data_IF_793079648464
#
_entry.id   IF_793079648464
#
_cell.length_a   1.000
_cell.length_b   1.000
_cell.length_c   1.000
_cell.angle_alpha   90.00
_cell.angle_beta   90.00
_cell.angle_gamma   90.00
#
_symmetry.space_group_name_H-M   'P 1'
#
loop_
_entity.id
_entity.type
_entity.pdbx_description
1 polymer ?
#
# COMPACT_ATOMS: atom_id res chain seq x y z
N UNK A 1 -13.28 1.28 -15.95
CA UNK A 1 -14.49 2.45 -16.04
C UNK A 1 -13.18 3.72 -16.39
N UNK A 2 -12.03 3.58 -16.14
CA UNK A 2 -11.03 4.66 -16.18
C UNK A 2 -10.80 5.04 -17.74
N UNK A 3 -10.56 4.05 -18.33
CA UNK A 3 -10.51 3.70 -19.69
C UNK A 3 -11.29 4.54 -20.76
N UNK A 4 -12.74 4.08 -20.15
CA UNK A 4 -13.90 4.99 -21.28
C UNK A 4 -14.38 5.65 -20.85
N UNK A 5 -14.03 6.61 -19.43
CA UNK A 5 -14.32 8.18 -18.77
C UNK A 5 -13.05 9.50 -19.38
N UNK A 6 -12.25 8.81 -19.23
CA UNK A 6 -11.22 9.38 -19.40
C UNK A 6 -10.62 9.72 -20.70
N UNK A 7 -9.78 10.53 -21.02
CA UNK A 7 -9.33 10.88 -22.01
C UNK A 7 -7.99 10.17 -22.12
N UNK A 8 -6.67 9.86 -23.67
CA UNK A 8 -6.22 9.56 -23.58
C UNK A 8 -4.82 9.94 -22.30
N UNK A 9 -4.42 11.03 -22.69
CA UNK A 9 -3.84 11.91 -21.66
C UNK A 9 -3.68 11.50 -19.89
N UNK A 10 -4.85 11.74 -19.38
CA UNK A 10 -4.99 11.75 -18.12
C UNK A 10 -4.89 10.71 -17.77
N UNK A 11 -5.47 9.75 -18.71
CA UNK A 11 -5.76 8.30 -18.64
C UNK A 11 -4.04 7.55 -18.49
N UNK A 12 -3.66 7.56 -19.15
CA UNK A 12 -2.08 7.52 -19.39
C UNK A 12 -1.22 7.79 -18.50
N UNK A 13 -1.26 9.14 -17.64
CA UNK A 13 -0.71 10.16 -16.47
C UNK A 13 -1.63 9.19 -14.95
N UNK A 14 -2.60 8.75 -15.10
CA UNK A 14 -3.14 7.66 -14.59
C UNK A 14 -2.61 6.26 -14.16
N UNK A 15 -2.36 5.45 -15.40
CA UNK A 15 -1.62 4.35 -15.32
C UNK A 15 -0.32 4.59 -15.07
N UNK A 16 0.52 5.42 -15.43
CA UNK A 16 2.04 5.76 -14.83
C UNK A 16 1.95 5.75 -13.40
N UNK A 17 0.94 6.80 -12.74
CA UNK A 17 0.75 6.76 -11.25
C UNK A 17 0.81 5.06 -10.64
N UNK A 18 -0.06 4.54 -11.25
CA UNK A 18 -0.63 3.50 -10.28
C UNK A 18 0.30 2.24 -10.68
N UNK A 19 1.63 2.38 -11.89
CA UNK A 19 2.77 1.25 -12.25
C UNK A 19 3.81 1.98 -11.14
N UNK A 20 4.21 3.05 -10.95
CA UNK A 20 4.90 3.67 -9.52
C UNK A 20 4.70 3.60 -8.55
N UNK A 21 2.85 2.99 -7.96
CA UNK A 21 2.55 2.55 -6.97
C UNK A 21 3.13 0.97 -6.49
N UNK A 22 2.74 0.65 -7.60
CA UNK A 22 3.21 -1.12 -7.79
C UNK A 22 4.28 -1.30 -7.67
N UNK A 23 5.56 -0.89 -8.23
CA UNK A 23 6.63 -0.82 -8.37
C UNK A 23 7.33 -0.47 -7.14
N UNK A 24 6.67 0.95 -6.37
CA UNK A 24 7.37 1.37 -4.79
C UNK A 24 6.86 0.06 -4.19
N UNK A 25 5.62 -0.32 -4.23
CA UNK A 25 5.69 -1.66 -2.79
C UNK A 25 5.90 -2.40 -3.63
N UNK A 26 6.63 -3.00 -4.55
CA UNK A 26 7.75 -4.24 -4.77
C UNK A 26 8.97 -3.89 -4.22
N UNK A 27 9.09 -2.58 -4.16
CA UNK A 27 10.64 -2.23 -3.84
C UNK A 27 10.47 -2.92 -2.09
N UNK A 28 9.90 -2.21 -1.48
CA UNK A 28 9.43 -2.33 -0.16
C UNK A 28 9.57 -4.02 0.18
N UNK A 29 8.94 -4.65 -0.41
CA UNK A 29 8.90 -6.15 -0.16
C UNK A 29 10.25 -7.17 -0.70
N UNK A 30 10.72 -6.47 -1.37
CA UNK A 30 12.23 -6.80 -1.77
C UNK A 30 12.95 -6.82 -0.32
N UNK A 31 13.09 -5.37 -0.24
CA UNK A 31 13.66 -5.04 1.38
C UNK A 31 13.36 -5.71 2.34
N UNK A 32 12.06 -6.13 2.64
CA UNK A 32 11.36 -6.72 3.57
C UNK A 32 11.76 -8.16 3.65
N UNK A 33 11.89 -8.84 2.39
CA UNK A 33 11.91 -10.69 2.51
C UNK A 33 13.67 -10.62 2.37
N UNK A 34 14.39 -9.61 1.94
CA UNK A 34 15.79 -9.84 1.69
C UNK A 34 15.89 -9.36 3.47
N UNK A 35 16.04 -8.34 3.86
CA UNK A 35 16.19 -8.50 5.53
C UNK A 35 15.66 -9.78 6.20
N UNK A 36 14.51 -10.60 6.03
CA UNK A 36 14.06 -11.50 6.83
C UNK A 36 15.00 -12.66 6.62
N UNK A 37 15.13 -12.75 5.27
CA UNK A 37 16.69 -13.88 4.93
C UNK A 37 17.95 -13.41 5.50
N UNK A 38 18.49 -12.30 5.50
CA UNK A 38 19.32 -11.90 6.49
C UNK A 38 19.56 -12.30 7.93
N UNK A 39 18.55 -12.09 8.62
CA UNK A 39 17.70 -12.60 10.04
C UNK A 39 17.38 -13.98 10.15
N UNK A 40 16.86 -14.46 9.15
CA UNK A 40 16.70 -16.66 8.89
C UNK A 40 17.95 -16.84 9.11
N UNK A 41 19.08 -16.24 7.94
CA UNK A 41 20.72 -17.01 7.60
C UNK A 41 21.43 -16.78 8.72
N UNK A 42 21.03 -16.32 9.61
CA UNK A 42 22.25 -15.56 11.05
C UNK A 42 22.92 -14.83 10.34
N UNK A 43 22.64 -13.90 9.38
CA UNK A 43 23.78 -13.01 8.41
C UNK A 43 24.83 -13.69 7.62
N UNK A 44 24.21 -14.65 7.36
CA UNK A 44 25.78 -15.47 6.47
C UNK A 44 25.32 -14.91 4.54
N UNK A 45 23.87 -15.09 4.66
CA UNK A 45 23.61 -14.19 3.28
C UNK A 45 23.37 -12.75 3.58
N UNK A 46 24.44 -12.35 2.73
CA UNK A 46 24.03 -10.46 2.47
C UNK A 46 23.29 -10.11 1.62
N UNK A 47 22.86 -8.56 2.59
CA UNK A 47 21.49 -8.73 2.33
C UNK A 47 21.38 -8.11 0.35
N UNK A 48 22.25 -8.14 -0.28
CA UNK A 48 22.41 -8.07 -1.67
C UNK A 48 22.10 -9.38 -2.59
N UNK A 49 22.38 -10.30 -1.89
CA UNK A 49 22.20 -11.68 -2.53
C UNK A 49 20.67 -11.80 -1.51
N UNK A 50 20.45 -11.23 -0.51
CA UNK A 50 19.26 -11.57 -0.13
C UNK A 50 17.89 -11.22 -1.29
N UNK A 51 18.37 -9.86 -1.72
CA UNK A 51 17.62 -9.67 -3.07
C UNK A 51 18.01 -10.30 -3.84
N UNK A 52 18.51 -11.14 -4.69
CA UNK A 52 18.59 -12.13 -5.48
C UNK A 52 17.78 -12.70 -5.59
N UNK A 53 18.27 -13.52 -4.30
CA UNK A 53 17.13 -14.48 -4.45
C UNK A 53 15.71 -14.12 -4.53
N UNK A 54 15.00 -12.96 -3.70
CA UNK A 54 13.70 -13.10 -4.37
C UNK A 54 13.21 -12.54 -5.53
N UNK A 55 14.13 -13.20 -6.66
CA UNK A 55 14.03 -13.12 -8.09
C UNK A 55 12.92 -14.62 -8.17
N UNK A 56 13.55 -15.86 -7.60
CA UNK A 56 13.48 -17.05 -7.39
C UNK A 56 11.82 -17.15 -6.58
N UNK A 57 10.76 -16.10 -6.17
CA UNK A 57 9.57 -16.13 -5.52
C UNK A 57 9.17 -15.61 -6.58
N UNK A 58 9.60 -14.63 -7.78
CA UNK A 58 8.89 -14.13 -8.89
C UNK A 58 8.06 -15.70 -9.84
N UNK A 59 9.22 -16.94 -9.83
CA UNK A 59 9.19 -17.96 -10.65
C UNK A 59 8.04 -18.37 -9.72
N UNK A 60 7.86 -18.47 -8.76
CA UNK A 60 7.32 -19.15 -7.80
C UNK A 60 6.02 -19.09 -7.88
N UNK A 61 5.50 -17.56 -7.59
CA UNK A 61 4.17 -16.83 -8.00
C UNK A 61 3.95 -17.52 -9.42
N UNK A 62 4.49 -17.50 -10.54
CA UNK A 62 4.26 -17.30 -11.96
C UNK A 62 3.90 -18.98 -11.95
N UNK A 63 4.76 -19.86 -11.28
CA UNK A 63 4.25 -21.24 -10.94
C UNK A 63 3.04 -21.50 -10.30
N UNK A 64 2.82 -20.60 -9.41
CA UNK A 64 1.13 -20.85 -8.61
C UNK A 64 0.28 -20.16 -9.66
N UNK A 65 0.36 -19.26 -10.15
CA UNK A 65 -0.66 -18.72 -11.06
C UNK A 65 -1.07 -19.59 -12.09
N UNK A 66 -0.55 -20.78 -12.55
CA UNK A 66 -0.98 -22.10 -13.14
C UNK A 66 -2.08 -22.73 -12.67
N UNK A 67 -2.23 -22.36 -11.39
CA UNK A 67 -3.24 -23.79 -10.58
C UNK A 67 -4.56 -22.85 -10.82
N UNK A 68 -4.78 -21.24 -10.76
CA UNK A 68 -5.80 -20.65 -11.26
C UNK A 68 -6.19 -19.88 -9.65
N UNK A 69 -7.16 -19.02 -10.02
CA UNK A 69 -7.38 -18.16 -8.84
C UNK A 69 -7.71 -18.10 -7.26
N UNK A 70 -8.78 -19.12 -7.67
CA UNK A 70 -9.35 -20.12 -5.92
C UNK A 70 -7.91 -20.47 -4.68
N UNK A 71 -7.07 -21.62 -5.75
CA UNK A 71 -5.76 -21.90 -5.15
C UNK A 71 -5.11 -20.74 -4.66
N UNK A 72 -4.42 -19.52 -5.12
CA UNK A 72 -4.06 -18.56 -4.79
C UNK A 72 -4.37 -17.65 -4.03
N UNK A 73 -6.13 -17.63 -3.85
CA UNK A 73 -6.45 -17.00 -2.72
C UNK A 73 -6.35 -18.18 -1.54
N UNK A 74 -6.55 -19.53 -1.64
CA UNK A 74 -6.46 -20.34 -0.40
C UNK A 74 -4.98 -19.68 -0.29
N UNK A 75 -3.54 -19.87 -0.61
CA UNK A 75 -2.08 -19.44 -0.47
C UNK A 75 -1.93 -18.18 0.11
N UNK A 76 -2.75 -17.15 -0.12
CA UNK A 76 -3.06 -15.38 0.67
C UNK A 76 -3.60 -15.86 2.08
N UNK A 77 -4.58 -16.53 2.41
CA UNK A 77 -4.97 -17.13 3.41
C UNK A 77 -4.22 -18.08 4.29
N UNK A 78 -3.27 -18.60 3.95
CA UNK A 78 -2.29 -18.90 4.71
C UNK A 78 -0.75 -18.02 5.29
N UNK A 79 -0.65 -17.81 4.10
CA UNK A 79 0.41 -16.16 4.18
C UNK A 79 -0.09 -15.46 5.56
N UNK A 80 -1.33 -15.21 5.66
CA UNK A 80 -1.92 -14.32 6.13
C UNK A 80 -2.22 -15.04 7.53
N UNK A 81 -2.49 -16.36 8.21
CA UNK A 81 -2.57 -16.97 9.29
C UNK A 81 -1.63 -17.20 9.70
N UNK A 82 0.26 -17.47 8.42
CA UNK A 82 1.36 -17.37 9.07
C UNK A 82 2.01 -16.04 9.75
N UNK A 83 1.34 -15.32 9.46
CA UNK A 83 1.65 -13.30 9.38
C UNK A 83 0.61 -13.52 11.24
N UNK A 84 -0.51 -13.78 10.85
CA UNK A 84 -1.03 -13.95 12.15
C UNK A 84 -1.14 -14.74 13.64
N UNK A 85 -0.26 -15.87 13.20
CA UNK A 85 0.49 -16.44 14.43
C UNK A 85 1.77 -16.16 14.73
N UNK A 86 2.82 -15.90 14.12
CA UNK A 86 3.59 -15.57 14.38
C UNK A 86 3.92 -14.08 14.76
N UNK A 87 3.08 -13.26 14.21
CA UNK A 87 3.19 -11.55 15.09
C UNK A 87 1.94 -12.03 16.36
N UNK A 88 1.08 -12.63 16.56
CA UNK A 88 0.33 -13.36 17.89
C UNK A 88 1.31 -13.85 18.63
N UNK A 89 2.57 -14.73 18.62
CA UNK A 89 3.15 -15.24 19.41
C UNK A 89 3.83 -14.34 20.03
N UNK A 90 4.65 -13.41 19.06
CA UNK A 90 5.37 -12.13 19.63
C UNK A 90 4.59 -11.21 20.76
N UNK A 91 2.79 -10.87 20.35
CA UNK A 91 1.89 -10.35 20.86
C UNK A 91 2.22 -10.90 22.11
N UNK A 92 1.95 -11.96 22.47
CA UNK A 92 1.34 -12.77 23.92
C UNK A 92 2.67 -12.86 24.40
N UNK A 93 4.26 -13.50 23.68
CA UNK A 93 5.00 -13.77 24.41
C UNK A 93 5.67 -12.14 25.49
N UNK A 94 5.77 -11.00 24.51
CA UNK A 94 6.05 -9.52 25.03
C UNK A 94 4.84 -9.17 26.00
N UNK A 95 4.01 -9.66 26.13
CA UNK A 95 2.73 -9.17 27.52
C UNK A 95 3.00 -8.07 27.53
N UNK A 96 2.22 -6.70 26.55
CA UNK A 96 1.72 -5.87 26.60
C UNK A 96 0.58 -5.38 27.79
N UNK A 97 0.15 -4.14 28.52
CA UNK A 97 -0.92 -4.51 28.73
C UNK A 97 -2.28 -4.23 28.13
N UNK A 98 -2.54 -5.44 28.27
CA UNK A 98 -3.88 -5.72 27.52
C UNK A 98 -5.28 -3.99 27.65
N UNK A 99 -4.89 -3.89 28.53
CA UNK A 99 -6.14 -2.99 29.41
C UNK A 99 -5.74 -1.29 28.12
N UNK A 100 -4.26 -1.37 28.24
CA UNK A 100 -3.86 -0.03 27.59
C UNK A 100 -3.37 -0.07 26.58
N UNK A 101 -3.54 -1.02 25.70
CA UNK A 101 -3.77 -1.40 24.47
C UNK A 101 -5.03 -1.47 23.86
N UNK A 102 -6.09 -1.76 25.04
CA UNK A 102 -7.70 -1.77 24.54
C UNK A 102 -7.72 -0.12 24.65
N UNK A 103 -7.48 0.81 25.41
CA UNK A 103 -8.11 2.24 25.57
C UNK A 103 -7.41 2.98 24.40
N UNK A 104 -5.99 2.64 23.90
CA UNK A 104 -5.20 3.41 23.29
C UNK A 104 -6.20 2.77 21.61
N UNK A 105 -6.67 1.89 21.37
CA UNK A 105 -7.57 1.25 19.76
C UNK A 105 -9.13 2.18 20.19
N UNK A 106 -9.59 2.66 21.19
CA UNK A 106 -10.59 2.98 21.25
C UNK A 106 -10.87 4.74 21.60
N UNK A 107 -9.56 5.32 22.47
CA UNK A 107 -9.44 6.57 22.81
C UNK A 107 -8.36 7.13 21.95
N UNK A 108 -8.73 8.22 20.95
CA UNK A 108 -7.67 9.11 20.17
C UNK A 108 -7.28 9.87 21.28
N UNK A 109 -6.11 9.73 22.36
CA UNK A 109 -6.23 10.49 22.71
C UNK A 109 -4.31 11.03 22.96
N UNK A 110 -4.09 12.23 23.00
CA UNK A 110 -2.53 12.92 22.72
C UNK A 110 -2.42 13.94 23.60
N UNK A 111 -1.85 13.52 24.82
CA UNK A 111 -1.68 14.75 25.41
C UNK A 111 0.00 15.74 25.43
N UNK A 112 0.83 15.21 24.87
CA UNK A 112 1.98 15.60 25.00
C UNK A 112 3.27 15.24 23.39
N UNK A 113 1.91 15.54 22.49
CA UNK A 113 2.51 14.79 21.05
C UNK A 113 3.15 15.99 19.99
N UNK A 114 4.10 15.99 20.05
CA UNK A 114 5.54 16.33 19.29
C UNK A 114 4.97 16.24 18.08
N UNK A 115 5.28 16.93 16.77
CA UNK A 115 4.72 17.60 15.67
C UNK A 115 5.38 16.19 14.97
N UNK A 116 6.11 15.68 15.06
CA UNK A 116 6.82 14.39 14.63
C UNK A 116 5.99 13.12 15.09
N UNK A 117 5.59 13.19 16.24
CA UNK A 117 4.87 11.73 16.46
C UNK A 117 3.10 12.00 15.89
N UNK A 118 3.01 12.96 15.60
CA UNK A 118 1.69 13.85 14.71
C UNK A 118 1.63 13.06 13.17
N UNK A 119 3.12 13.16 12.73
CA UNK A 119 3.21 12.83 11.47
C UNK A 119 3.18 11.39 11.81
N UNK A 120 4.15 10.94 12.16
CA UNK A 120 4.10 9.52 12.22
C UNK A 120 2.76 8.61 12.21
N UNK A 121 1.91 9.50 12.93
CA UNK A 121 0.09 8.55 13.35
C UNK A 121 -0.15 8.78 11.78
N UNK A 122 -0.47 10.11 11.58
CA UNK A 122 -0.50 10.80 10.14
C UNK A 122 0.20 9.73 9.14
N UNK A 123 1.24 9.07 9.08
CA UNK A 123 2.14 8.71 7.95
C UNK A 123 1.31 7.16 7.61
N UNK A 124 1.31 6.38 9.12
CA UNK A 124 0.36 4.83 8.92
C UNK A 124 -0.63 5.28 8.52
N UNK A 125 -1.73 5.90 8.91
CA UNK A 125 -2.84 6.29 7.85
C UNK A 125 -2.53 6.03 6.83
N UNK A 126 -1.79 6.77 5.58
CA UNK A 126 -1.50 6.57 4.34
C UNK A 126 -0.58 5.52 4.27
N UNK A 127 0.31 4.41 5.07
CA UNK A 127 0.50 3.55 4.62
C UNK A 127 -0.40 2.39 4.77
N UNK A 128 -1.53 2.70 5.37
CA UNK A 128 -2.64 1.67 5.05
C UNK A 128 -3.28 1.47 4.56
N UNK A 129 -3.55 2.43 3.73
CA UNK A 129 -4.48 2.78 2.23
C UNK A 129 -3.65 2.68 1.42
N UNK A 130 -3.70 1.41 0.45
CA UNK A 130 -2.55 1.33 -1.01
C UNK A 130 -3.41 1.66 -1.85
N UNK A 131 -3.07 2.38 -2.97
CA UNK A 131 -3.54 3.26 -3.85
C UNK A 131 -3.72 1.79 -4.69
N UNK A 132 -3.03 0.77 -5.07
CA UNK A 132 -3.12 -0.27 -6.21
C UNK A 132 -4.33 -1.19 -5.37
N UNK A 133 -4.33 -1.36 -3.97
CA UNK A 133 -5.34 -2.64 -3.63
C UNK A 133 -6.71 -2.38 -4.20
N UNK A 134 -6.98 -0.96 -4.20
CA UNK A 134 -8.36 -0.04 -4.35
C UNK A 134 -8.48 -0.72 -6.17
N UNK A 135 -7.96 -0.84 -7.00
CA UNK A 135 -7.81 -1.13 -8.21
C UNK A 135 -7.66 -2.79 -8.31
N UNK A 136 -6.82 -3.41 -7.56
CA UNK A 136 -6.90 -5.18 -7.28
C UNK A 136 -8.42 -5.36 -6.91
N UNK A 137 -8.79 -5.20 -5.54
CA UNK A 137 -10.31 -5.22 -5.40
C UNK A 137 -11.34 -5.86 -6.23
N UNK A 138 -11.08 -3.49 -6.87
CA UNK A 138 -11.90 -3.97 -8.22
C UNK A 138 -12.15 -4.69 -9.15
N UNK A 139 -10.98 -5.41 -9.51
CA UNK A 139 -10.64 -6.32 -10.07
C UNK A 139 -11.28 -8.43 -9.53
N UNK A 140 -10.76 -8.49 -8.94
CA UNK A 140 -10.89 -9.30 -8.05
C UNK A 140 -12.70 -9.77 -7.96
N UNK A 141 -13.46 -9.15 -7.70
CA UNK A 141 -14.39 -9.08 -7.69
C UNK A 141 -15.22 -9.46 -8.59
N UNK A 142 -14.93 -9.07 -9.78
CA UNK A 142 -15.35 -10.25 -10.99
C UNK A 142 -14.84 -11.57 -10.99
N UNK A 143 -14.18 -12.23 -9.98
CA UNK A 143 -13.79 -13.54 -10.62
C UNK A 143 -14.59 -14.19 -10.13
N UNK A 144 -15.77 -14.27 -9.21
CA UNK A 144 -17.15 -14.66 -8.97
C UNK A 144 -17.87 -14.15 -10.27
N UNK A 145 -18.59 -15.46 -10.43
CA UNK A 145 -19.43 -15.59 -11.84
C UNK A 145 -21.34 -15.06 -10.60
N UNK A 146 -21.51 -13.79 -11.28
CA UNK A 146 -22.73 -13.38 -11.00
C UNK A 146 -23.84 -12.79 -11.80
N UNK A 147 -25.09 -13.17 -12.08
CA UNK A 147 -26.08 -12.85 -12.78
C UNK A 147 -26.02 -11.24 -12.15
N UNK A 148 -26.06 -10.63 -13.45
CA UNK A 148 -25.92 -9.14 -13.37
C UNK A 148 -27.50 -8.39 -13.64
N UNK A 149 -28.45 -9.64 -14.29
CA UNK A 149 -29.57 -8.84 -14.47
C UNK A 149 -30.50 -8.97 -13.53
N UNK A 150 -30.33 -9.77 -12.97
CA UNK A 150 -31.31 -9.76 -11.40
C UNK A 150 -30.63 -8.94 -10.48
N UNK A 151 -31.22 -8.38 -9.72
CA UNK A 151 -30.95 -7.13 -9.01
C UNK A 151 -30.89 -7.53 -7.69
N UNK A 152 -31.86 -8.68 -7.04
CA UNK A 152 -31.46 -9.21 -5.80
C UNK A 152 -30.43 -10.00 -5.69
N UNK A 153 -29.86 -11.18 -6.59
CA UNK A 153 -28.52 -11.42 -6.66
C UNK A 153 -27.25 -10.16 -6.82
N UNK A 154 -27.47 -9.66 -7.08
CA UNK A 154 -26.39 -8.87 -7.33
C UNK A 154 -26.55 -7.86 -5.65
N UNK A 155 -27.37 -7.33 -4.86
CA UNK A 155 -27.46 -7.20 -3.84
C UNK A 155 -27.46 -7.96 -2.86
N UNK A 156 -27.22 -9.40 -2.53
CA UNK A 156 -26.89 -10.16 -2.13
C UNK A 156 -25.35 -10.59 -2.80
N UNK A 157 -24.82 -10.53 -3.64
CA UNK A 157 -23.17 -10.87 -3.85
C UNK A 157 -22.29 -9.62 -3.77
N UNK A 158 -23.24 -8.57 -3.16
CA UNK A 158 -21.95 -7.47 -2.60
C UNK A 158 -22.45 -7.31 -1.20
N UNK A 159 -23.61 -7.90 -0.60
CA UNK A 159 -23.34 -8.02 0.53
C UNK A 159 -22.28 -9.34 1.59
N UNK A 160 -21.99 -10.53 0.52
CA UNK A 160 -20.92 -11.23 0.57
C UNK A 160 -19.66 -10.40 0.16
N UNK A 161 -19.66 -9.57 -0.59
CA UNK A 161 -18.33 -9.12 -1.09
C UNK A 161 -17.92 -8.10 0.11
N UNK A 162 -18.95 -7.49 1.16
CA UNK A 162 -18.51 -6.42 1.56
C UNK A 162 -18.43 -7.33 3.20
N UNK A 163 -18.95 -8.73 3.27
CA UNK A 163 -18.32 -9.52 4.60
C UNK A 163 -16.69 -9.73 4.70
N UNK A 164 -16.66 -10.54 3.22
CA UNK A 164 -15.28 -10.96 3.01
C UNK A 164 -14.18 -9.68 3.09
N UNK A 165 -14.43 -8.36 2.82
CA UNK A 165 -13.57 -7.65 2.86
C UNK A 165 -13.27 -6.80 4.22
N UNK A 166 -14.51 -6.91 4.71
CA UNK A 166 -14.65 -6.57 6.30
C UNK A 166 -14.17 -7.62 7.27
N UNK A 167 -13.98 -8.86 7.08
CA UNK A 167 -12.99 -9.93 7.77
C UNK A 167 -11.58 -9.86 7.38
N UNK A 168 -11.30 -9.83 6.30
CA UNK A 168 -10.19 -9.73 5.73
C UNK A 168 -9.60 -7.93 6.62
N UNK A 169 -10.30 -7.00 6.37
CA UNK A 169 -9.48 -5.75 7.55
C UNK A 169 -9.43 -5.67 8.52
N UNK A 170 -10.37 -6.37 9.14
CA UNK A 170 -10.24 -7.19 10.85
C UNK A 170 -9.38 -7.81 11.14
N UNK A 171 -8.87 -9.08 10.37
CA UNK A 171 -7.69 -9.72 10.28
C UNK A 171 -6.53 -8.54 10.17
N UNK A 172 -6.28 -7.51 9.24
CA UNK A 172 -5.32 -7.12 9.51
C UNK A 172 -5.15 -5.90 10.29
N UNK A 173 -6.30 -5.18 10.53
CA UNK A 173 -6.02 -4.53 12.00
C UNK A 173 -5.85 -5.25 12.91
N UNK A 174 -6.05 -6.34 13.24
CA UNK A 174 -5.34 -7.50 15.21
C UNK A 174 -4.17 -7.57 14.40
N UNK A 175 -3.21 -7.95 13.41
CA UNK A 175 -2.25 -8.11 12.62
C UNK A 175 -1.37 -6.87 13.03
N UNK A 176 -1.59 -5.72 12.44
CA UNK A 176 -1.26 -4.29 13.08
C UNK A 176 -1.32 -4.14 14.52
N UNK A 177 -2.41 -4.35 15.03
CA UNK A 177 -2.28 -4.10 16.44
C UNK A 177 -0.97 -5.02 17.27
N UNK A 178 -0.99 -6.06 17.15
CA UNK A 178 0.22 -7.05 17.38
C UNK A 178 1.32 -6.18 17.33
N UNK A 179 1.79 -6.02 15.94
CA UNK A 179 3.19 -5.29 15.84
C UNK A 179 3.46 -4.11 16.08
N UNK A 180 2.23 -3.25 15.88
CA UNK A 180 2.10 -2.02 16.97
C UNK A 180 2.89 -2.09 18.59
N UNK A 181 1.76 -3.33 19.07
CA UNK A 181 1.89 -3.08 20.40
C UNK A 181 2.84 -3.79 21.33
N UNK A 182 4.00 -4.60 20.03
CA UNK A 182 4.81 -5.43 20.67
C UNK A 182 6.06 -4.62 20.78
N UNK A 183 5.90 -3.62 19.78
CA UNK A 183 7.49 -2.66 20.03
C UNK A 183 6.90 -1.50 20.43
N UNK A 184 6.03 -1.10 20.46
CA UNK A 184 5.07 -0.03 21.71
C UNK A 184 5.65 -0.48 23.18
N UNK A 185 5.38 -1.44 23.30
CA UNK A 185 6.01 -2.00 24.82
C UNK A 185 7.07 -1.69 24.79
N UNK A 186 8.30 -2.49 23.81
CA UNK A 186 9.19 -3.03 23.80
C UNK A 186 10.43 -2.11 23.75
N UNK A 187 10.08 -0.77 22.88
CA UNK A 187 11.21 -0.01 22.27
C UNK A 187 10.97 1.57 22.65
N UNK A 188 9.39 1.89 23.23
CA UNK A 188 9.07 3.31 23.19
C UNK A 188 9.66 3.90 24.50
N UNK A 189 10.13 4.97 23.98
CA UNK A 189 11.12 6.03 25.38
C UNK A 189 12.35 5.08 25.50
N UNK A 190 12.78 4.13 25.33
CA UNK A 190 13.87 3.10 25.49
C UNK A 190 15.24 4.03 24.33
N UNK A 191 16.40 4.29 24.69
CA UNK A 191 17.48 4.67 24.62
C UNK A 191 18.59 3.71 23.72
N UNK A 192 19.06 3.76 23.04
CA UNK A 192 20.00 1.91 22.45
C UNK A 192 20.82 1.73 23.29
N UNK A 193 21.60 2.66 24.22
CA UNK A 193 21.91 1.94 25.42
C UNK A 193 21.03 1.38 26.69
N UNK A 194 19.68 1.67 26.74
CA UNK A 194 18.73 0.86 27.49
C UNK A 194 18.86 -0.41 26.83
N UNK A 195 18.65 -0.70 25.32
CA UNK A 195 18.46 -1.99 24.54
C UNK A 195 19.55 -2.51 24.93
N UNK A 196 21.18 -2.12 24.82
CA UNK A 196 22.19 -2.94 25.05
C UNK A 196 22.64 -3.41 26.13
N UNK A 197 21.83 -2.84 27.18
CA UNK A 197 21.94 -3.19 28.56
C UNK A 197 21.09 -4.32 29.22
N UNK A 198 20.11 -4.74 28.13
CA UNK A 198 19.20 -5.91 27.89
C UNK A 198 20.13 -7.13 27.81
N UNK A 199 20.80 -6.79 27.33
CA UNK A 199 21.65 -7.95 25.91
C UNK A 199 22.59 -8.69 27.30
N UNK A 200 22.32 -9.50 27.72
CA UNK A 200 23.45 -10.82 28.79
C UNK A 200 24.00 -11.84 28.20
N UNK A 201 23.66 -12.05 26.45
CA UNK A 201 24.21 -13.45 26.00
C UNK A 201 24.64 -12.91 24.62
N UNK A 202 24.71 -12.22 24.01
CA UNK A 202 24.54 -12.45 22.55
C UNK A 202 25.52 -11.32 21.82
N UNK A 203 27.18 -11.24 22.02
CA UNK A 203 28.06 -10.67 21.68
C UNK A 203 28.19 -10.12 19.90
N UNK A 204 27.40 -10.57 19.40
CA UNK A 204 27.43 -10.64 18.32
C UNK A 204 26.52 -9.72 17.32
N UNK A 205 25.42 -9.52 18.36
CA UNK A 205 24.08 -8.43 17.58
C UNK A 205 24.05 -7.21 18.69
N UNK A 206 25.14 -6.97 19.08
CA UNK A 206 25.07 -6.00 20.09
C UNK A 206 25.57 -4.99 19.18
N UNK A 207 26.50 -4.95 17.74
CA UNK A 207 27.26 -4.47 17.02
C UNK A 207 26.03 -3.47 16.14
N UNK A 208 24.81 -4.15 15.98
CA UNK A 208 23.62 -3.29 15.60
C UNK A 208 22.88 -1.77 16.18
N UNK A 209 23.25 -1.87 17.54
CA UNK A 209 22.77 -0.80 18.37
C UNK A 209 24.20 0.02 19.11
N UNK A 210 25.38 -0.73 19.07
CA UNK A 210 26.44 -0.32 19.50
C UNK A 210 27.17 0.64 18.31
N UNK A 211 26.71 0.99 17.36
CA UNK A 211 27.17 2.11 16.07
C UNK A 211 26.88 3.15 15.98
N UNK A 212 25.74 3.57 17.04
CA UNK A 212 25.25 4.54 17.13
C UNK A 212 25.26 5.52 18.27
N UNK A 213 24.92 6.79 18.73
CA UNK A 213 24.94 7.57 19.95
C UNK A 213 23.90 6.77 20.59
N UNK A 214 24.43 6.06 21.89
CA UNK A 214 23.94 5.39 23.03
C UNK A 214 22.92 6.18 23.84
N UNK A 215 22.97 7.27 23.79
CA UNK A 215 21.74 8.65 24.54
C UNK A 215 20.57 8.59 23.82
N UNK A 216 20.68 9.04 22.30
CA UNK A 216 19.45 8.65 21.60
C UNK A 216 18.28 7.49 21.69
N UNK A 217 17.29 7.94 21.17
CA UNK A 217 16.11 6.72 21.62
C UNK A 217 15.94 6.03 20.21
N UNK A 218 15.70 4.67 20.67
CA UNK A 218 15.58 3.75 19.34
C UNK A 218 14.62 4.30 18.16
N UNK A 219 15.22 4.42 16.87
CA UNK A 219 15.05 4.58 15.45
C UNK A 219 14.30 3.05 15.18
N UNK A 220 13.04 2.80 15.36
CA UNK A 220 12.36 1.46 15.28
C UNK A 220 12.28 1.09 13.50
N UNK A 221 12.66 0.11 13.42
CA UNK A 221 12.88 -0.45 12.03
C UNK A 221 12.76 -1.78 12.07
N UNK A 222 12.71 -2.91 10.91
CA UNK A 222 12.01 -4.16 10.86
C UNK A 222 13.58 -4.81 11.11
N UNK A 223 14.70 -4.48 11.31
CA UNK A 223 16.04 -5.13 11.37
C UNK A 223 16.30 -5.23 13.10
N UNK A 224 16.13 -4.08 13.84
CA UNK A 224 16.20 -3.57 14.91
C UNK A 224 15.31 -4.15 15.88
N UNK A 225 13.92 -4.27 15.24
CA UNK A 225 12.77 -5.45 16.20
C UNK A 225 13.33 -6.21 15.95
N UNK A 226 13.31 -6.73 15.04
CA UNK A 226 14.01 -8.19 15.16
C UNK A 226 14.92 -8.71 15.44
N UNK A 227 15.89 -7.80 15.88
CA UNK A 227 16.98 -8.21 16.76
C UNK A 227 17.01 -7.79 18.31
N UNK A 228 15.33 -7.29 18.67
CA UNK A 228 15.25 -6.72 20.16
C UNK A 228 14.31 -7.62 20.40
N UNK A 229 14.05 -8.58 19.45
CA UNK A 229 12.93 -9.99 19.88
C UNK A 229 13.95 -11.00 20.16
N UNK A 230 14.73 -11.03 18.97
CA UNK A 230 15.79 -11.96 19.76
C UNK A 230 16.83 -11.65 21.18
N UNK A 231 16.87 -10.62 21.52
CA UNK A 231 17.36 -10.55 22.77
C UNK A 231 16.63 -10.60 23.85
N UNK A 232 15.53 -10.06 23.87
CA UNK A 232 14.43 -9.89 24.92
C UNK A 232 13.77 -10.85 24.82
N UNK A 233 13.81 -11.97 24.14
CA UNK A 233 12.76 -13.09 24.35
C UNK A 233 13.50 -14.42 23.84
N UNK A 234 14.36 -14.60 23.04
CA UNK A 234 15.91 -15.98 22.47
C UNK A 234 15.41 -15.39 21.08
N UNK A 235 16.47 -16.45 20.75
CA UNK A 235 16.65 -16.52 18.84
C UNK A 235 15.35 -17.13 18.44
N UNK A 236 14.49 -18.07 19.38
CA UNK A 236 13.13 -18.38 18.42
C UNK A 236 12.44 -17.16 18.02
N UNK A 237 11.94 -16.27 19.06
CA UNK A 237 11.42 -14.74 18.53
C UNK A 237 11.66 -14.11 17.47
N UNK A 238 13.10 -13.93 17.58
CA UNK A 238 14.04 -13.44 16.29
C UNK A 238 13.37 -14.38 14.75
N UNK A 239 13.75 -15.36 14.90
CA UNK A 239 12.92 -16.72 13.71
C UNK A 239 11.80 -16.49 13.50
N UNK A 240 10.34 -16.42 14.15
CA UNK A 240 9.60 -16.42 14.32
C UNK A 240 9.14 -14.90 13.71
N UNK A 241 9.82 -13.72 13.86
CA UNK A 241 9.51 -12.48 13.67
C UNK A 241 9.77 -12.23 11.91
N UNK A 242 11.19 -13.14 12.13
CA UNK A 242 11.79 -13.50 10.23
C UNK A 242 10.81 -14.15 9.43
N UNK A 243 10.34 -15.04 10.15
CA UNK A 243 9.13 -15.89 9.10
C UNK A 243 8.17 -15.18 8.63
N UNK A 244 7.38 -13.93 9.61
CA UNK A 244 6.08 -13.48 9.76
C UNK A 244 6.72 -12.43 8.70
N UNK A 245 7.29 -11.91 8.69
CA UNK A 245 8.20 -10.67 7.39
C UNK A 245 8.29 -11.79 6.30
N UNK A 246 8.66 -12.59 6.02
CA UNK A 246 9.09 -13.56 5.15
C UNK A 246 7.81 -13.67 4.06
N UNK A 247 6.83 -13.90 4.78
CA UNK A 247 5.36 -14.18 4.45
C UNK A 247 5.00 -12.83 4.32
N UNK A 248 4.55 -11.88 4.68
CA UNK A 248 3.95 -10.70 4.63
C UNK A 248 4.89 -9.99 2.75
N UNK A 249 6.09 -10.31 2.88
CA UNK A 249 6.87 -10.05 1.55
C UNK A 249 6.22 -10.63 0.48
N UNK A 250 5.68 -12.37 0.32
CA UNK A 250 5.52 -12.86 -0.35
C UNK A 250 4.04 -12.48 -0.40
N UNK A 251 3.30 -12.39 0.40
CA UNK A 251 1.94 -12.29 -0.07
C UNK A 251 1.34 -10.45 -0.97
N UNK A 252 2.74 -9.72 -0.65
CA UNK A 252 2.92 -8.54 -1.25
C UNK A 252 2.98 -8.65 -2.74
N UNK A 253 4.01 -9.43 -2.89
CA UNK A 253 4.29 -9.69 -4.22
C UNK A 253 3.12 -10.23 -5.22
N UNK A 254 2.48 -11.16 -5.00
CA UNK A 254 1.21 -11.81 -5.54
C UNK A 254 0.77 -10.47 -5.83
N UNK A 255 -0.34 -9.79 -4.82
CA UNK A 255 -0.90 -8.85 -5.01
C UNK A 255 -0.43 -7.42 -5.87
N UNK A 256 0.58 -7.22 -5.67
CA UNK A 256 1.11 -6.56 -6.58
C UNK A 256 1.16 -6.78 -8.03
N UNK A 257 2.16 -7.89 -8.09
CA UNK A 257 1.79 -8.14 -9.97
C UNK A 257 0.11 -8.53 -10.35
N UNK A 258 -0.40 -8.60 -9.44
CA UNK A 258 -1.71 -8.52 -10.06
C UNK A 258 -2.67 -7.22 -10.21
N UNK A 259 -2.54 -6.67 -9.49
CA UNK A 259 -2.87 -4.89 -9.54
C UNK A 259 -2.50 -4.54 -10.23
N UNK A 260 -0.72 -4.48 -10.75
CA UNK A 260 -0.60 -3.80 -12.09
C UNK A 260 -1.33 -4.33 -13.18
N UNK A 261 -1.42 -6.06 -13.08
CA UNK A 261 -2.05 -6.68 -14.63
C UNK A 261 -3.24 -6.27 -14.56
N UNK A 262 -4.02 -5.71 -13.73
CA UNK A 262 -5.13 -5.49 -13.94
C UNK A 262 -5.41 -3.90 -14.54
N UNK A 263 -4.29 -3.13 -13.76
CA UNK A 263 -4.19 -1.50 -14.20
C UNK A 263 -4.05 -1.24 -15.22
N UNK A 264 -3.13 -2.40 -15.85
CA UNK A 264 -2.61 -2.13 -17.59
C UNK A 264 -3.71 -2.22 -18.65
N UNK A 265 -4.61 -3.63 -18.18
CA UNK A 265 -5.27 -4.46 -19.10
C UNK A 265 -6.17 -3.23 -19.30
N UNK A 266 -6.38 -3.11 -17.51
CA UNK A 266 -8.20 -1.78 -17.26
C UNK A 266 -7.69 -0.12 -18.51
N UNK A 267 -6.58 0.24 -17.92
CA UNK A 267 -6.33 1.74 -18.46
C UNK A 267 -5.46 1.28 -20.05
N UNK A 268 -4.83 0.61 -20.39
CA UNK A 268 -4.41 0.64 -21.28
C UNK A 268 -4.98 0.00 -22.55
N UNK A 269 -5.78 -1.17 -22.35
CA UNK A 269 -6.43 -2.30 -23.00
C UNK A 269 -5.34 -3.44 -23.55
N UNK A 270 -4.06 -3.14 -23.30
CA UNK A 270 -3.11 -4.12 -23.51
C UNK A 270 -2.87 -5.32 -22.73
N UNK A 271 -2.86 -6.23 -23.37
CA UNK A 271 -2.89 -7.71 -23.08
C UNK A 271 -1.31 -8.47 -23.15
N UNK A 272 -0.47 -7.84 -21.92
CA UNK A 272 0.69 -8.51 -21.79
C UNK A 272 0.99 -9.62 -21.57
N UNK A 273 1.72 -10.86 -21.79
CA UNK A 273 1.98 -12.18 -21.26
C UNK A 273 1.93 -11.61 -19.52
N UNK A 274 1.57 -12.37 -18.36
CA UNK A 274 2.00 -12.23 -16.96
C UNK A 274 3.38 -12.26 -16.84
N UNK A 275 4.05 -13.42 -17.29
CA UNK A 275 5.42 -13.71 -16.92
C UNK A 275 6.07 -12.71 -17.35
N UNK A 276 6.20 -12.36 -18.89
CA UNK A 276 7.09 -10.66 -19.34
C UNK A 276 6.89 -9.70 -18.21
N UNK A 277 5.39 -9.24 -18.23
CA UNK A 277 5.20 -8.41 -17.45
C UNK A 277 5.76 -8.40 -16.06
N UNK A 278 5.51 -9.43 -14.84
CA UNK A 278 5.92 -9.66 -13.67
C UNK A 278 7.71 -9.82 -13.53
N UNK A 279 8.26 -10.25 -14.21
CA UNK A 279 9.76 -9.80 -14.88
C UNK A 279 10.70 -8.71 -14.99
N UNK A 280 9.41 -7.73 -16.14
CA UNK A 280 9.77 -6.43 -16.25
C UNK A 280 9.68 -5.52 -14.89
N UNK A 281 8.71 -5.61 -14.04
CA UNK A 281 8.33 -4.84 -13.10
C UNK A 281 9.13 -5.12 -12.14
N UNK A 282 9.83 -6.31 -11.56
CA UNK A 282 10.20 -7.16 -10.93
C UNK A 282 11.87 -6.75 -10.94
N UNK A 283 12.45 -6.37 -12.65
CA UNK A 283 13.57 -6.39 -12.71
C UNK A 283 13.50 -4.31 -12.49
N UNK A 284 12.84 -3.98 -12.59
CA UNK A 284 12.76 -2.25 -12.52
C UNK A 284 12.46 -1.66 -10.91
N UNK A 285 11.83 -2.96 -10.39
CA UNK A 285 12.12 -3.04 -8.57
C UNK A 285 13.89 -3.53 -8.03
N UNK A 286 13.94 -4.32 -8.83
CA UNK A 286 15.00 -5.12 -8.11
C UNK A 286 16.73 -3.77 -8.24
N UNK A 287 16.54 -3.05 -9.32
CA UNK A 287 18.04 -2.69 -9.77
C UNK A 287 18.28 -1.63 -8.79
N UNK A 288 17.02 -0.69 -8.46
CA UNK A 288 17.10 0.33 -6.99
C UNK A 288 17.56 -0.21 -6.18
N UNK A 289 16.82 -1.47 -5.51
CA UNK A 289 17.33 -1.85 -4.26
C UNK A 289 18.30 -2.97 -4.22
N UNK A 290 18.96 -3.45 -4.85
CA UNK A 290 20.02 -3.91 -5.17
C UNK A 290 21.37 -3.50 -5.31
N UNK A 291 20.78 -2.28 -6.17
CA UNK A 291 22.22 -1.26 -5.96
C UNK A 291 22.35 -0.49 -4.55
N UNK A 292 21.15 -0.09 -3.87
CA UNK A 292 21.18 0.31 -2.35
C UNK A 292 21.87 -0.99 -1.95
N UNK A 293 21.34 -1.73 -1.53
CA UNK A 293 22.03 -3.02 -0.68
C UNK A 293 24.06 -3.60 -1.29
N UNK A 294 23.97 -3.26 -2.05
CA UNK A 294 25.56 -3.40 -2.74
C UNK A 294 26.56 -2.51 -2.16
N UNK A 295 25.86 -1.38 -2.42
CA UNK A 295 26.74 -0.12 -2.20
C UNK A 295 26.51 0.56 -1.04
N UNK A 296 25.59 0.62 -0.31
CA UNK A 296 25.10 1.27 0.21
C UNK A 296 24.71 0.45 2.29
N UNK A 297 24.30 0.82 3.25
CA UNK A 297 24.75 0.18 4.59
C UNK A 297 23.32 -0.40 4.70
N UNK A 298 22.99 -0.54 5.42
CA UNK A 298 21.09 -0.94 6.15
C UNK A 298 20.63 0.40 6.38
N UNK A 299 21.27 1.18 6.87
CA UNK A 299 20.50 2.80 6.75
C UNK A 299 19.90 3.29 6.00
N UNK A 300 20.50 3.00 5.25
CA UNK A 300 20.29 3.58 3.49
C UNK A 300 18.89 2.66 2.99
N UNK A 301 18.63 1.15 3.39
CA UNK A 301 17.56 0.79 2.67
C UNK A 301 16.30 1.23 4.00
N UNK A 302 16.58 1.50 4.70
CA UNK A 302 15.54 2.05 5.91
C UNK A 302 14.69 3.11 5.43
N UNK A 303 15.93 4.32 5.28
CA UNK A 303 16.22 5.69 4.21
C UNK A 303 15.23 5.42 2.66
N UNK A 304 15.50 4.58 2.01
CA UNK A 304 14.97 4.12 1.31
C UNK A 304 13.76 3.80 1.28
N UNK A 305 13.18 3.09 2.15
CA UNK A 305 11.58 2.41 2.42
C UNK A 305 10.94 4.13 2.71
N UNK A 306 11.74 4.31 3.67
CA UNK A 306 10.66 5.82 4.04
C UNK A 306 10.53 6.83 2.79
N UNK A 307 11.43 6.60 1.76
CA UNK A 307 10.71 7.24 0.53
C UNK A 307 10.19 6.55 -0.42
N UNK A 308 10.08 5.39 -0.38
CA UNK A 308 8.55 4.66 -0.68
C UNK A 308 7.30 4.92 -0.56
N UNK A 309 7.52 5.11 0.67
CA UNK A 309 6.41 5.15 1.39
C UNK A 309 5.93 7.10 1.28
N UNK A 310 6.49 7.89 1.17
CA UNK A 310 6.44 9.07 0.46
C UNK A 310 5.99 9.25 -0.61
N UNK A 311 6.60 9.08 -0.85
CA UNK A 311 5.90 8.20 -2.98
C UNK A 311 4.83 7.59 -3.05
N UNK A 312 4.40 6.46 -2.31
CA UNK A 312 2.97 5.86 -2.30
C UNK A 312 2.05 6.45 -1.92
N UNK A 313 2.07 7.62 -0.62
CA UNK A 313 0.95 8.77 -0.12
C UNK A 313 0.64 9.81 -1.04
N UNK A 314 1.55 9.87 -1.67
CA UNK A 314 1.15 10.93 -3.43
C UNK A 314 0.26 10.25 -4.47
N UNK A 315 0.30 8.76 -4.08
CA UNK A 315 -0.63 8.70 -5.37
C UNK A 315 -2.16 8.11 -5.04
N UNK A 316 -2.33 7.92 -3.53
CA UNK A 316 -3.43 8.02 -3.26
C UNK A 316 -4.95 8.74 -3.78
N UNK A 317 -4.70 10.18 -3.97
CA UNK A 317 -5.31 10.68 -4.83
C UNK A 317 -5.95 10.02 -5.92
N UNK A 318 -4.93 9.46 -6.20
CA UNK A 318 -5.13 9.10 -8.14
C UNK A 318 -6.27 7.96 -7.75
N UNK A 319 -6.05 6.94 -6.94
CA UNK A 319 -7.08 5.86 -6.66
C UNK A 319 -8.26 6.42 -6.17
N UNK A 320 -8.28 7.47 -5.08
CA UNK A 320 -9.55 7.59 -4.41
C UNK A 320 -10.11 8.50 -4.98
N UNK A 321 -9.96 9.41 -6.18
CA UNK A 321 -10.43 10.54 -6.74
C UNK A 321 -11.49 9.62 -7.46
N UNK A 322 -11.04 9.01 -8.38
CA UNK A 322 -12.31 8.45 -9.36
C UNK A 322 -12.62 7.22 -9.14
N UNK A 323 -12.44 6.61 -7.99
CA UNK A 323 -13.33 5.71 -6.78
C UNK A 323 -14.73 6.28 -6.58
N UNK A 324 -14.59 7.12 -5.90
CA UNK A 324 -15.61 7.90 -5.41
C UNK A 324 -16.16 8.78 -6.65
N UNK A 325 -15.71 8.98 -7.55
CA UNK A 325 -16.79 9.83 -8.61
C UNK A 325 -17.63 8.68 -9.44
N UNK A 326 -16.72 7.80 -9.84
CA UNK A 326 -17.68 5.81 -10.37
C UNK A 326 -18.71 5.50 -9.54
N UNK A 327 -18.37 5.66 -8.07
CA UNK A 327 -19.33 5.18 -7.33
C UNK A 327 -20.33 6.01 -6.69
N UNK A 328 -20.16 7.41 -7.02
CA UNK A 328 -21.23 8.35 -7.09
C UNK A 328 -22.24 8.70 -8.41
N UNK A 329 -22.04 8.27 -8.92
CA UNK A 329 -22.35 8.65 -11.01
C UNK A 329 -23.32 7.88 -10.82
N UNK A 330 -24.61 8.23 -10.80
CA UNK A 330 -26.04 7.87 -10.89
C UNK A 330 -26.32 6.98 -12.49
N UNK A 331 -25.23 7.36 -13.79
CA UNK A 331 -25.35 7.19 -15.07
C UNK A 331 -24.28 5.77 -14.86
N UNK A 332 -23.84 5.44 -14.07
CA UNK A 332 -22.34 4.20 -13.93
C UNK A 332 -22.99 3.39 -13.31
N UNK A 333 -23.42 3.39 -11.91
CA UNK A 333 -23.69 2.54 -10.88
C UNK A 333 -25.39 2.34 -10.96
N UNK A 334 -26.04 3.10 -11.73
CA UNK A 334 -27.72 2.77 -11.64
C UNK A 334 -28.27 2.88 -10.02
N UNK A 335 -29.45 2.30 -9.70
CA UNK A 335 -29.87 1.72 -8.54
C UNK A 335 -28.89 2.07 -7.07
N UNK A 336 -27.86 1.41 -8.06
CA UNK A 336 -26.97 0.81 -6.30
C UNK A 336 -25.91 2.13 -6.06
N UNK A 337 -26.16 3.18 -6.56
CA UNK A 337 -25.25 4.44 -6.46
C UNK A 337 -25.37 4.59 -4.68
N UNK A 338 -23.78 5.20 -4.59
CA UNK A 338 -23.62 5.67 -2.85
C UNK A 338 -24.60 6.72 -2.80
N UNK A 339 -25.26 6.56 -1.42
CA UNK A 339 -25.93 7.43 -0.43
C UNK A 339 -25.63 8.80 -0.27
N UNK A 340 -26.42 9.52 0.16
CA UNK A 340 -25.81 10.83 0.20
C UNK A 340 -24.44 11.04 1.54
N UNK A 341 -25.20 10.02 2.39
CA UNK A 341 -24.35 9.78 4.01
C UNK A 341 -22.77 9.47 2.82
N UNK A 342 -23.36 9.01 2.16
CA UNK A 342 -21.73 7.51 2.22
C UNK A 342 -20.80 8.72 1.15
N UNK A 343 -21.61 9.39 0.08
CA UNK A 343 -20.63 10.77 -0.10
C UNK A 343 -19.82 10.97 0.47
N UNK A 344 -20.47 12.40 1.29
CA UNK A 344 -20.16 12.87 2.51
C UNK A 344 -19.06 12.31 3.12
N UNK A 345 -19.08 11.19 3.97
CA UNK A 345 -18.30 10.70 4.55
C UNK A 345 -17.17 10.17 3.63
N UNK A 346 -17.24 9.61 2.52
CA UNK A 346 -16.43 9.37 1.85
C UNK A 346 -15.24 10.50 0.50
N UNK A 347 -15.92 11.46 0.88
CA UNK A 347 -15.58 13.15 0.29
C UNK A 347 -14.44 13.15 1.39
N UNK A 348 -14.95 13.46 2.96
CA UNK A 348 -14.35 13.83 4.00
C UNK A 348 -12.97 13.27 4.44
N UNK A 349 -13.70 12.08 4.52
CA UNK A 349 -12.01 10.80 4.49
C UNK A 349 -11.02 11.35 3.80
N UNK A 350 -11.42 11.32 2.14
CA UNK A 350 -10.18 11.87 0.95
C UNK A 350 -9.78 12.62 1.04
N UNK A 351 -10.82 13.97 1.50
CA UNK A 351 -10.17 15.20 1.78
C UNK A 351 -8.47 15.21 2.44
N UNK A 352 -9.07 14.59 4.27
CA UNK A 352 -8.50 14.17 5.32
C UNK A 352 -7.33 13.70 4.79
N UNK A 353 -7.15 12.52 4.16
CA UNK A 353 -6.26 11.88 3.72
C UNK A 353 -5.30 12.92 2.49
N UNK A 354 -5.71 13.51 1.56
CA UNK A 354 -4.94 13.95 0.45
C UNK A 354 -3.79 15.12 1.02
N UNK A 355 -4.75 15.87 2.57
CA UNK A 355 -4.26 16.82 2.80
C UNK A 355 -2.99 16.58 4.14
N UNK A 356 -3.12 15.28 4.76
CA UNK A 356 -2.16 14.23 5.46
C UNK A 356 -1.08 13.91 4.47
N UNK A 357 -1.79 13.73 3.14
CA UNK A 357 0.30 12.94 2.68
C UNK A 357 0.42 13.88 1.84
N UNK A 358 -0.04 15.37 1.61
CA UNK A 358 0.48 15.98 0.99
C UNK A 358 1.43 16.80 2.39
N UNK A 359 0.96 17.26 3.25
CA UNK A 359 1.72 17.62 4.58
C UNK A 359 2.92 16.86 5.02
N UNK A 360 2.87 15.50 5.10
CA UNK A 360 4.02 14.50 5.20
C UNK A 360 5.04 14.66 4.52
N UNK A 361 4.65 14.51 2.92
CA UNK A 361 5.59 14.80 1.88
C UNK A 361 5.82 16.25 1.65
N UNK A 362 5.89 17.18 1.86
CA UNK A 362 6.19 18.45 2.15
C UNK A 362 7.67 18.45 3.21
N UNK A 363 6.98 17.86 4.31
CA UNK A 363 7.91 17.86 5.38
C UNK A 363 9.05 17.08 5.18
N UNK A 364 9.03 15.71 4.90
CA UNK A 364 10.25 15.29 4.40
C UNK A 364 11.09 15.98 3.26
N UNK A 365 10.75 16.39 2.95
CA UNK A 365 11.25 17.50 1.28
C UNK A 365 12.05 18.96 1.54
N UNK A 366 11.07 19.40 2.93
CA UNK A 366 11.78 20.43 3.64
C UNK A 366 12.99 20.15 4.68
N UNK A 367 12.97 18.66 5.06
CA UNK A 367 13.94 18.02 6.16
C UNK A 367 15.35 17.78 4.93
N UNK A 368 15.25 17.74 3.43
CA UNK A 368 16.50 17.16 3.06
C UNK A 368 17.07 18.72 2.47
N UNK A 369 18.51 18.90 2.63
CA UNK A 369 19.51 19.86 1.70
C UNK A 369 19.63 19.39 0.41
N UNK A 370 18.42 19.63 -0.23
CA UNK A 370 18.76 19.65 -1.83
C UNK A 370 19.77 20.87 -2.18
N UNK A 371 20.27 20.54 -3.53
CA UNK A 371 21.09 21.25 -4.27
C UNK A 371 19.70 21.90 -5.26
N UNK A 372 20.09 23.44 -5.53
CA UNK A 372 18.85 24.80 -5.85
C UNK A 372 17.89 23.57 -7.45
N UNK A 373 18.94 23.40 -7.94
CA UNK A 373 18.37 22.86 -9.20
C UNK A 373 17.19 21.17 -9.21
N UNK A 374 17.54 20.86 -7.91
CA UNK A 374 16.67 19.46 -7.78
C UNK A 374 15.56 19.98 -7.18
N UNK A 375 15.60 21.37 -6.32
CA UNK A 375 14.41 21.66 -5.97
C UNK A 375 13.94 22.60 -7.04
N UNK A 376 13.91 23.20 -7.16
CA UNK A 376 13.46 23.77 -8.78
C UNK A 376 12.93 22.67 -10.01
N UNK A 377 12.96 21.17 -10.30
CA UNK A 377 12.65 20.25 -10.41
C UNK A 377 11.10 19.60 -9.80
N UNK A 378 11.52 19.62 -8.78
CA UNK A 378 10.68 18.97 -7.86
C UNK A 378 9.03 20.40 -7.05
N UNK A 379 9.37 21.55 -7.59
CA UNK A 379 8.33 22.34 -7.68
C UNK A 379 7.86 22.23 -9.05
N UNK A 380 8.49 21.96 -10.13
CA UNK A 380 7.89 22.17 -11.68
C UNK A 380 6.84 20.73 -11.36
N UNK A 381 7.27 19.57 -10.97
CA UNK A 381 5.98 18.40 -10.45
C UNK A 381 5.18 18.54 -9.90
N UNK A 382 5.36 19.44 -8.55
CA UNK A 382 4.43 19.57 -7.69
C UNK A 382 3.64 20.41 -8.32
N UNK A 383 4.17 21.36 -9.18
CA UNK A 383 2.39 22.18 -10.19
C UNK A 383 1.96 22.06 -10.91
N UNK A 384 2.60 20.39 -11.75
CA UNK A 384 1.91 19.25 -12.14
C UNK A 384 0.82 18.65 -11.77
N UNK A 385 1.49 18.02 -10.63
CA UNK A 385 0.87 17.35 -9.74
C UNK A 385 -0.72 17.99 -9.11
N UNK A 386 -0.28 19.00 -8.55
CA UNK A 386 -1.74 19.80 -8.12
C UNK A 386 -2.89 19.89 -9.33
N UNK A 387 -2.20 20.61 -10.69
CA UNK A 387 -3.17 20.66 -11.83
C UNK A 387 -3.97 19.40 -11.99
N UNK A 388 -3.08 18.12 -11.75
CA UNK A 388 -3.58 17.25 -12.06
C UNK A 388 -4.88 16.64 -11.64
N UNK A 389 -4.55 16.48 -9.68
CA UNK A 389 -5.45 16.74 -8.95
C UNK A 389 -6.49 17.29 -9.39
N UNK A 390 -6.72 18.74 -9.23
CA UNK A 390 -8.06 19.74 -9.81
C UNK A 390 -8.35 19.23 -10.81
N UNK A 391 -7.94 18.83 -11.71
CA UNK A 391 -8.64 18.39 -12.77
C UNK A 391 -9.09 17.01 -12.23
N UNK A 392 -8.65 15.85 -12.15
CA UNK A 392 -9.88 15.35 -10.89
C UNK A 392 -10.78 15.56 -10.36
N UNK A 393 -10.16 16.37 -9.76
CA UNK A 393 -11.23 16.78 -8.57
C UNK A 393 -12.85 17.67 -9.33
N UNK A 394 -12.61 18.26 -10.29
CA UNK A 394 -13.63 18.81 -11.22
C UNK A 394 -14.69 17.38 -12.29
N UNK A 395 -13.80 16.44 -12.24
CA UNK A 395 -14.35 15.59 -12.57
C UNK A 395 -15.00 14.74 -11.48
N UNK A 396 -14.78 14.65 -10.41
CA UNK A 396 -15.59 14.14 -9.30
C UNK A 396 -16.68 15.40 -9.16
N UNK A 397 -16.94 16.14 -8.49
CA UNK A 397 -17.84 17.68 -9.15
C UNK A 397 -18.75 17.12 -9.89
N UNK A 398 -18.75 16.43 -11.04
CA UNK A 398 -19.45 16.69 -12.14
C UNK A 398 -19.97 15.55 -12.21
N UNK A 399 -19.17 14.36 -11.71
CA UNK A 399 -19.49 13.08 -11.45
C UNK A 399 -20.38 12.99 -10.31
N UNK A 400 -20.69 14.04 -9.48
CA UNK A 400 -21.51 13.99 -8.29
C UNK A 400 -22.99 14.74 -8.96
N UNK A 401 -23.23 15.21 -9.82
CA UNK A 401 -24.12 15.98 -10.11
C UNK A 401 -23.87 18.09 -10.43
N UNK A 402 -22.75 18.02 -10.52
CA UNK A 402 -22.78 19.36 -10.31
C UNK A 402 -21.99 19.90 -11.43
N UNK A 403 -23.42 21.00 -11.81
CA UNK A 403 -23.76 21.28 -13.14
C UNK A 403 -22.79 22.97 -13.11
N UNK A 404 -22.40 23.84 -12.22
CA UNK A 404 -22.09 25.13 -12.45
C UNK A 404 -20.51 25.57 -12.88
N UNK A 405 -19.76 23.59 -13.61
CA UNK A 405 -18.32 23.80 -14.46
C UNK A 405 -18.39 23.42 -15.13
N UNK A 406 -19.92 22.63 -15.30
CA UNK A 406 -20.00 21.46 -16.37
C UNK A 406 -19.76 22.26 -17.79
N UNK A 407 -20.68 23.92 -17.66
CA UNK A 407 -21.06 24.43 -18.75
C UNK A 407 -19.68 25.43 -19.88
N UNK A 408 -18.73 25.51 -18.94
CA UNK A 408 -17.57 26.13 -19.51
C UNK A 408 -16.46 25.59 -20.52
N UNK A 409 -16.35 25.92 -21.60
CA UNK A 409 -15.92 25.61 -22.96
C UNK A 409 -14.44 25.24 -22.90
N UNK A 410 -13.62 25.44 -21.59
CA UNK A 410 -12.53 25.29 -21.58
C UNK A 410 -12.67 23.60 -20.79
N UNK A 411 -13.90 23.12 -19.91
CA UNK A 411 -13.97 22.25 -18.97
C UNK A 411 -14.38 21.06 -19.61
N UNK A 412 -15.40 21.30 -20.72
CA UNK A 412 -16.22 20.56 -21.39
C UNK A 412 -15.35 20.15 -22.46
N UNK A 413 -14.30 20.56 -22.65
CA UNK A 413 -13.40 20.13 -23.48
C UNK A 413 -12.41 18.93 -23.40
N UNK A 414 -12.10 19.11 -22.29
CA UNK A 414 -11.05 17.94 -21.07
C UNK A 414 -12.05 17.11 -20.60
N UNK A 415 -13.32 17.07 -20.21
CA UNK A 415 -14.17 15.91 -19.39
C UNK A 415 -15.33 15.32 -20.32
N UNK A 416 -15.09 14.42 -20.60
CA UNK A 416 -15.81 13.32 -21.09
C UNK A 416 -17.21 13.03 -20.33
N UNK A 417 -18.22 13.87 -20.74
CA UNK A 417 -19.47 13.11 -20.32
C UNK A 417 -21.00 13.38 -21.37
N UNK A 418 -21.54 12.73 -22.25
CA UNK A 418 -21.92 11.81 -21.51
C UNK A 418 -22.10 10.03 -22.09
N UNK A 419 -22.13 9.53 -21.19
CA UNK A 419 -22.33 7.78 -21.50
C UNK A 419 -23.78 7.36 -22.37
N UNK A 420 -24.58 8.45 -22.01
CA UNK A 420 -26.18 8.87 -23.20
C UNK A 420 -25.79 8.10 -24.56
N UNK A 421 -25.03 8.58 -25.38
CA UNK A 421 -25.08 8.27 -26.77
C UNK A 421 -23.80 6.83 -26.66
N UNK A 422 -22.87 6.67 -26.06
CA UNK A 422 -22.19 5.55 -26.24
C UNK A 422 -22.85 4.37 -25.35
N UNK A 423 -24.07 4.13 -24.43
CA UNK A 423 -25.04 2.47 -24.31
C UNK A 423 -25.73 2.74 -25.34
N UNK A 424 -26.13 3.59 -25.74
CA UNK A 424 -27.12 3.68 -26.71
C UNK A 424 -26.52 2.64 -28.56
N UNK A 425 -25.27 3.13 -28.68
CA UNK A 425 -24.25 2.95 -29.68
C UNK A 425 -23.57 1.54 -29.55
N UNK A 426 -23.73 0.68 -28.71
CA UNK A 426 -23.37 -0.03 -27.80
C UNK A 426 -24.32 -1.77 -27.86
N UNK A 427 -25.50 -0.95 -27.29
CA UNK A 427 -27.13 -1.83 -27.21
C UNK A 427 -27.05 -2.11 -28.90
N UNK A 428 -27.25 -0.86 -29.73
CA UNK A 428 -27.53 -0.86 -31.02
C UNK A 428 -26.79 -2.06 -31.76
N UNK A 429 -25.33 -2.17 -30.94
CA UNK A 429 -24.33 -3.25 -32.14
C UNK A 429 -24.75 -4.64 -31.65
N UNK A 430 -24.86 -4.52 -30.11
CA UNK A 430 -25.02 -6.38 -29.91
C UNK A 430 -26.74 -6.26 -30.42
N UNK A 431 -28.09 -5.74 -30.22
CA UNK A 431 -29.17 -5.73 -31.04
C UNK A 431 -29.41 -6.39 -32.75
N UNK A 432 -28.20 -5.57 -33.07
CA UNK A 432 -27.97 -5.10 -34.52
C UNK A 432 -26.87 -6.48 -35.03
N UNK A 433 -26.40 -7.26 -34.48
CA UNK A 433 -25.64 -8.71 -34.62
C UNK A 433 -24.17 -8.06 -35.80
N UNK A 434 -23.85 -7.79 -34.95
CA UNK A 434 -22.11 -6.76 -35.93
C UNK A 434 -21.33 -6.85 -35.62
#
# INVERSE_FOLDING_TARGET
MCHRQYKRIPRLILWVMVEIAVIGSDMQEVIGTAIAIYLLSNKIVPLWAGCLITIIDTFTFLFLDKYGLRKLEMFFGLLITVMGITFGYEYVVSGPNSMDVVKGLFIPMCKDCDSKVLLQAVGVIGAVIMPHNLYLHSALVKSRDIDRKNPERLKEANMYYYIESAIALICSLIINIFVVSVFAFGLFQKTNGDIVSIIESGVEYLIAFQSEQLNEYVDADIYKGGIFLGCAYGVAALYIWAVGILAAGQSSTMTGTYAGQFAMEGFLNLRWSKWKRVLFTRSLAMVPTFCTAFFSNLSDLTSLNDYLNAVMSLQLPFALIPTIAFTSNPKIMGSFTNGIIIKIISLMLSVVIVVINIYFVVEKLLNLSLQLYIVSIIYILAVCYFIFIMYLVIHLYIAMGGTWMSDHPAIAKFVIVPLGQQIIDTEKKEQNGV
#
